data_IF_317481588695
#
_entry.id   IF_317481588695
#
_cell.length_a   1.000
_cell.length_b   1.000
_cell.length_c   1.000
_cell.angle_alpha   90.00
_cell.angle_beta   90.00
_cell.angle_gamma   90.00
#
_symmetry.space_group_name_H-M   'P 1'
#
loop_
_entity.id
_entity.type
_entity.pdbx_description
1 polymer ?
#
# COMPACT_ATOMS: atom_id res chain seq x y z
N UNK A 1 8.82 17.61 -22.42
CA UNK A 1 8.27 16.88 -22.82
C UNK A 1 7.55 16.16 -21.80
N UNK A 2 6.10 16.63 -21.38
CA UNK A 2 5.11 16.12 -20.47
C UNK A 2 4.32 14.63 -20.67
N UNK A 3 5.32 13.77 -19.70
CA UNK A 3 5.13 12.38 -19.62
C UNK A 3 3.60 12.01 -20.07
N UNK A 4 2.81 11.39 -20.90
CA UNK A 4 1.37 11.14 -20.95
C UNK A 4 1.31 9.55 -20.54
N UNK A 5 0.33 10.26 -19.26
CA UNK A 5 0.02 8.44 -18.62
C UNK A 5 -1.67 8.32 -18.81
N UNK A 6 -1.88 7.59 -19.05
CA UNK A 6 -3.48 6.86 -19.24
C UNK A 6 -3.84 6.31 -18.16
N UNK A 7 -5.23 6.78 -17.09
CA UNK A 7 -6.11 6.18 -16.28
C UNK A 7 -6.92 4.61 -17.22
N UNK A 8 -6.69 3.56 -16.14
CA UNK A 8 -7.43 2.22 -16.40
C UNK A 8 -7.93 2.00 -15.80
N UNK A 9 -9.56 2.03 -15.94
CA UNK A 9 -10.59 1.42 -15.08
C UNK A 9 -11.16 -0.04 -15.42
N UNK A 10 -11.65 -0.25 -14.91
CA UNK A 10 -12.76 -1.65 -15.49
C UNK A 10 -11.68 -2.94 -16.03
N UNK A 11 -12.64 -3.10 -17.56
CA UNK A 11 -12.17 -4.28 -18.75
C UNK A 11 -10.70 -3.74 -18.68
N UNK A 12 -9.87 -2.26 -18.94
CA UNK A 12 -8.96 -1.92 -19.27
C UNK A 12 -7.67 -2.71 -18.36
N UNK A 13 -8.06 -2.03 -17.12
CA UNK A 13 -6.83 -2.39 -15.48
C UNK A 13 -6.77 -3.96 -15.90
N UNK A 14 -7.68 -5.15 -16.20
CA UNK A 14 -8.06 -6.28 -15.88
C UNK A 14 -6.84 -6.95 -17.36
N UNK A 15 -7.48 -6.40 -18.42
CA UNK A 15 -5.97 -6.17 -19.58
C UNK A 15 -4.68 -6.39 -19.34
N UNK A 16 -4.49 -5.28 -18.72
CA UNK A 16 -3.16 -4.98 -18.29
C UNK A 16 -2.62 -6.18 -17.24
N UNK A 17 -3.54 -6.13 -16.23
CA UNK A 17 -3.02 -7.27 -15.24
C UNK A 17 -2.76 -8.58 -15.97
N UNK A 18 -3.68 -8.82 -16.20
CA UNK A 18 -3.48 -10.26 -17.09
C UNK A 18 -2.34 -10.20 -18.29
N UNK A 19 -1.80 -9.35 -18.84
CA UNK A 19 -0.94 -9.02 -19.48
C UNK A 19 0.68 -9.11 -19.06
N UNK A 20 0.36 -8.59 -17.38
CA UNK A 20 2.02 -8.17 -16.80
C UNK A 20 1.77 -10.17 -16.24
N UNK A 21 0.99 -10.34 -16.01
CA UNK A 21 0.68 -12.13 -14.76
C UNK A 21 0.77 -13.20 -16.15
N UNK A 22 1.05 -12.87 -17.47
CA UNK A 22 1.34 -13.54 -18.22
C UNK A 22 3.02 -13.64 -18.68
N UNK A 23 3.17 -12.20 -18.37
CA UNK A 23 4.79 -11.91 -18.92
C UNK A 23 5.56 -12.61 -17.65
N UNK A 24 4.87 -12.92 -16.64
CA UNK A 24 6.06 -13.72 -16.00
C UNK A 24 5.77 -15.16 -15.40
N UNK A 25 6.66 -15.72 -16.88
CA UNK A 25 6.52 -17.29 -17.15
C UNK A 25 6.60 -18.14 -15.71
N UNK A 26 6.46 -18.08 -14.92
CA UNK A 26 7.57 -18.81 -13.50
C UNK A 26 6.58 -18.92 -12.43
N UNK A 27 5.22 -18.06 -12.90
CA UNK A 27 3.73 -18.49 -12.32
C UNK A 27 2.85 -19.49 -12.73
N UNK A 28 2.63 -20.92 -12.04
CA UNK A 28 1.80 -21.82 -12.51
C UNK A 28 0.10 -21.05 -12.68
N UNK A 29 -0.68 -21.48 -13.70
CA UNK A 29 -1.85 -20.99 -14.21
C UNK A 29 -2.87 -20.78 -13.18
N UNK A 30 -2.96 -21.85 -11.91
CA UNK A 30 -3.51 -21.87 -10.70
C UNK A 30 -3.13 -20.57 -10.05
N UNK A 31 -2.08 -20.34 -9.17
CA UNK A 31 -1.69 -18.93 -8.96
C UNK A 31 -2.44 -17.67 -9.07
N UNK A 32 -1.66 -17.97 -10.73
CA UNK A 32 -1.77 -16.34 -11.20
C UNK A 32 -3.11 -16.01 -11.48
N UNK A 33 -4.22 -16.74 -11.77
CA UNK A 33 -5.74 -16.45 -11.77
C UNK A 33 -5.95 -15.97 -9.96
N UNK A 34 -5.60 -16.21 -9.19
CA UNK A 34 -6.51 -16.01 -8.27
C UNK A 34 -5.35 -14.60 -7.67
N UNK A 35 -4.59 -14.48 -8.58
CA UNK A 35 -3.16 -13.47 -8.25
C UNK A 35 -4.10 -11.95 -8.82
N UNK A 36 -4.35 -12.19 -10.03
CA UNK A 36 -5.50 -11.62 -10.76
C UNK A 36 -6.78 -11.46 -10.13
N UNK A 37 -7.46 -11.96 -9.60
CA UNK A 37 -9.11 -11.86 -8.93
C UNK A 37 -8.30 -10.84 -7.23
N UNK A 38 -7.16 -11.49 -7.22
CA UNK A 38 -6.96 -10.17 -5.86
C UNK A 38 -6.47 -8.64 -5.88
N UNK A 39 -6.03 -8.63 -7.56
CA UNK A 39 -5.56 -7.59 -7.61
C UNK A 39 -6.90 -6.96 -8.64
N UNK A 40 -7.83 -6.78 -9.16
CA UNK A 40 -8.80 -6.96 -9.77
C UNK A 40 -9.64 -6.31 -8.84
N UNK A 41 -9.91 -6.89 -7.74
CA UNK A 41 -10.56 -6.67 -6.38
C UNK A 41 -10.03 -5.31 -5.42
N UNK A 42 -8.74 -5.42 -5.35
CA UNK A 42 -7.56 -4.49 -4.69
C UNK A 42 -7.48 -3.51 -4.92
N UNK A 43 -7.25 -3.15 -6.68
CA UNK A 43 -7.19 -2.04 -7.35
C UNK A 43 -8.65 -1.50 -8.48
N UNK A 44 -9.01 -0.39 -7.97
CA UNK A 44 -10.29 0.07 -8.63
C UNK A 44 -10.28 0.95 -9.89
N UNK A 45 -8.59 1.73 -9.44
CA UNK A 45 -8.03 2.33 -11.09
C UNK A 45 -6.53 2.14 -10.98
N UNK A 46 -6.39 2.12 -12.13
CA UNK A 46 -4.52 2.63 -12.29
C UNK A 46 -4.13 3.26 -13.47
N UNK A 47 -3.04 4.21 -13.01
CA UNK A 47 -2.40 5.48 -13.92
C UNK A 47 -1.18 4.21 -14.44
N UNK A 48 -1.09 4.20 -15.82
CA UNK A 48 -0.34 3.73 -16.77
C UNK A 48 0.67 4.35 -17.63
N UNK A 49 1.66 5.04 -18.06
CA UNK A 49 2.72 5.30 -18.84
C UNK A 49 2.23 4.80 -20.13
N UNK A 50 1.94 6.00 -21.44
CA UNK A 50 0.75 5.69 -22.59
C UNK A 50 1.68 4.78 -23.23
N UNK A 51 3.34 5.12 -23.12
CA UNK A 51 4.24 3.90 -23.60
C UNK A 51 4.27 2.26 -23.21
N UNK A 52 3.69 2.46 -21.79
CA UNK A 52 3.72 1.41 -21.23
C UNK A 52 2.60 -0.28 -21.70
N UNK A 53 1.11 1.49 -21.56
CA UNK A 53 0.27 0.14 -21.81
C UNK A 53 0.39 0.18 -23.83
N UNK A 54 0.77 0.76 -24.37
CA UNK A 54 1.08 0.72 -26.30
C UNK A 54 1.90 -0.92 -26.15
N UNK A 55 3.03 -0.54 -25.33
CA UNK A 55 4.05 -1.95 -25.42
C UNK A 55 3.28 -3.41 -24.85
N UNK A 56 3.10 -2.95 -23.69
CA UNK A 56 1.81 -4.63 -23.49
C UNK A 56 0.60 -4.48 -24.36
N UNK A 57 0.10 -3.98 -24.67
CA UNK A 57 -0.93 -4.59 -25.12
C UNK A 57 -0.97 -5.28 -26.98
N UNK A 58 0.55 -4.18 -27.20
CA UNK A 58 0.56 -4.72 -28.60
C UNK A 58 1.56 -6.12 -28.56
N UNK A 59 2.05 -6.43 -27.47
CA UNK A 59 2.86 -7.71 -27.70
C UNK A 59 1.87 -8.82 -27.21
N UNK A 60 0.86 -8.22 -27.10
CA UNK A 60 -0.78 -9.14 -27.16
C UNK A 60 -1.65 -9.57 -28.10
N UNK A 61 -1.25 -9.29 -29.48
CA UNK A 61 -2.02 -9.05 -30.87
C UNK A 61 -0.88 -9.99 -31.60
N UNK A 62 -1.36 -11.70 -31.28
CA UNK A 62 -1.33 -12.27 -32.15
C UNK A 62 -2.75 -12.82 -31.69
N UNK A 63 -3.33 -13.48 -33.19
CA UNK A 63 -4.67 -13.84 -33.15
C UNK A 63 -4.92 -15.31 -32.86
N UNK A 64 -5.55 -15.83 -31.67
CA UNK A 64 -6.29 -17.08 -31.72
C UNK A 64 -7.39 -17.07 -30.73
N UNK A 65 -8.49 -17.11 -31.91
CA UNK A 65 -9.68 -18.04 -32.18
C UNK A 65 -10.39 -18.40 -30.65
N UNK A 66 -10.96 -18.18 -30.68
CA UNK A 66 -12.16 -18.89 -29.36
C UNK A 66 -12.61 -19.68 -29.08
N UNK A 67 -12.84 -20.36 -27.52
CA UNK A 67 -13.47 -21.17 -27.60
C UNK A 67 -14.39 -20.73 -26.44
N UNK A 68 -15.60 -20.90 -26.30
CA UNK A 68 -16.77 -20.79 -25.56
C UNK A 68 -17.37 -21.83 -24.54
N UNK A 69 -16.77 -22.19 -23.19
CA UNK A 69 -17.78 -23.05 -22.50
C UNK A 69 -17.11 -22.98 -20.95
N UNK A 70 -18.20 -22.45 -20.18
CA UNK A 70 -19.25 -23.62 -19.56
C UNK A 70 -18.62 -23.54 -17.96
N UNK A 71 -19.60 -23.43 -17.13
CA UNK A 71 -19.94 -23.86 -15.87
C UNK A 71 -19.86 -25.23 -15.52
N UNK A 72 -19.17 -25.60 -14.39
CA UNK A 72 -19.62 -26.67 -13.48
C UNK A 72 -20.15 -26.18 -11.94
N UNK A 73 -21.29 -26.78 -11.99
CA UNK A 73 -22.05 -26.70 -10.21
C UNK A 73 -22.19 -27.68 -9.59
N UNK A 74 -21.92 -28.07 -8.58
CA UNK A 74 -21.40 -29.21 -7.40
C UNK A 74 -21.10 -28.60 -6.23
N UNK A 75 -21.34 -28.76 -4.97
CA UNK A 75 -22.22 -29.45 -4.17
C UNK A 75 -21.85 -30.24 -3.67
N UNK A 76 -22.42 -30.62 -2.03
CA UNK A 76 -21.44 -30.17 -0.82
C UNK A 76 -21.16 -31.08 0.27
N UNK A 77 -20.13 -30.44 1.05
CA UNK A 77 -20.02 -30.33 2.54
C UNK A 77 -20.63 -31.62 3.57
N UNK A 78 -19.52 -32.00 4.14
CA UNK A 78 -19.62 -32.83 5.78
C UNK A 78 -18.38 -33.96 6.12
N UNK A 79 -17.74 -33.97 6.69
CA UNK A 79 -17.81 -33.81 8.35
C UNK A 79 -16.65 -33.54 9.13
N UNK A 80 -16.13 -32.79 9.80
CA UNK A 80 -16.76 -33.75 12.01
C UNK A 80 -16.51 -32.44 12.97
N UNK A 81 -17.37 -32.11 13.13
CA UNK A 81 -17.08 -31.56 14.81
C UNK A 81 -16.17 -32.02 15.82
N UNK A 82 -15.43 -31.92 16.90
CA UNK A 82 -16.42 -32.15 17.64
C UNK A 82 -15.96 -30.44 19.06
N UNK A 83 -17.09 -30.29 19.47
CA UNK A 83 -17.57 -28.82 20.34
C UNK A 83 -16.05 -29.28 21.84
N UNK A 84 -16.26 -28.09 22.28
CA UNK A 84 -16.13 -28.16 23.75
C UNK A 84 -16.30 -26.38 24.38
N UNK A 85 -17.06 -25.97 24.77
CA UNK A 85 -16.76 -24.70 25.73
C UNK A 85 -16.12 -25.02 27.10
N UNK A 86 -15.56 -23.64 27.82
CA UNK A 86 -16.44 -22.44 27.89
C UNK A 86 -15.18 -21.41 28.53
N UNK A 87 -15.96 -19.66 29.06
CA UNK A 87 -14.85 -19.20 29.60
C UNK A 87 -14.01 -18.92 30.16
N UNK A 88 -12.76 -18.06 29.71
CA UNK A 88 -12.81 -17.33 30.44
C UNK A 88 -11.91 -15.87 30.06
N UNK A 89 -12.07 -14.83 30.97
CA UNK A 89 -11.52 -13.40 31.09
C UNK A 89 -10.68 -13.08 32.24
N UNK A 90 -9.31 -13.58 32.04
CA UNK A 90 -8.34 -13.30 32.53
C UNK A 90 -7.12 -11.81 32.36
N UNK A 91 -7.21 -11.11 32.92
CA UNK A 91 -6.29 -9.87 33.27
C UNK A 91 -5.05 -11.31 33.83
N UNK A 92 -4.16 -10.83 33.30
CA UNK A 92 -2.50 -11.69 33.95
C UNK A 92 -1.54 -11.00 33.68
N UNK A 93 -1.05 -9.51 33.77
CA UNK A 93 0.12 -9.13 33.80
C UNK A 93 1.25 -10.15 33.74
N UNK A 94 2.60 -9.90 32.83
CA UNK A 94 3.37 -9.24 32.85
C UNK A 94 4.51 -11.03 32.16
N UNK A 95 5.48 -11.10 31.56
CA UNK A 95 6.89 -10.22 31.78
C UNK A 95 6.91 -8.74 31.03
N UNK A 96 7.78 -8.01 31.61
CA UNK A 96 8.48 -6.98 31.45
C UNK A 96 9.48 -7.24 30.04
N UNK A 97 9.16 -7.22 28.96
CA UNK A 97 10.95 -7.70 27.90
C UNK A 97 12.06 -6.49 28.61
N UNK A 98 13.05 -6.98 28.39
CA UNK A 98 13.87 -6.21 28.93
C UNK A 98 14.08 -5.37 27.58
N UNK A 99 15.04 -3.87 28.16
CA UNK A 99 14.58 -2.86 27.26
C UNK A 99 15.27 -2.86 26.13
N UNK A 100 14.56 -3.26 25.39
CA UNK A 100 14.76 -3.21 23.69
C UNK A 100 15.19 -2.11 23.52
N UNK A 101 16.70 -2.32 22.93
CA UNK A 101 17.63 -1.19 22.14
C UNK A 101 16.47 -0.67 21.12
N UNK A 102 15.65 0.08 21.07
CA UNK A 102 14.08 0.31 20.77
C UNK A 102 15.28 0.74 19.53
N UNK A 103 15.01 -0.27 18.33
CA UNK A 103 15.08 0.00 16.88
C UNK A 103 14.16 0.40 16.08
N UNK A 104 14.84 2.19 15.80
CA UNK A 104 14.03 2.75 15.09
C UNK A 104 13.46 2.42 14.24
N UNK A 105 12.04 2.63 13.66
CA UNK A 105 11.40 1.97 12.53
C UNK A 105 10.56 2.73 12.25
N UNK A 106 11.12 3.76 10.58
CA UNK A 106 10.66 4.72 9.99
C UNK A 106 9.38 4.30 9.40
N UNK A 107 8.60 3.05 9.68
CA UNK A 107 6.92 3.03 9.52
C UNK A 107 6.67 2.64 10.73
N UNK A 108 6.62 3.35 11.60
CA UNK A 108 6.41 3.38 13.09
C UNK A 108 4.75 4.10 13.20
N UNK A 109 4.67 4.72 11.81
CA UNK A 109 3.63 5.60 11.86
C UNK A 109 3.36 6.69 10.68
N UNK A 110 2.17 7.20 10.37
CA UNK A 110 2.27 7.95 8.95
C UNK A 110 2.30 9.10 9.37
N UNK A 111 2.98 10.14 9.36
CA UNK A 111 2.57 11.77 9.51
C UNK A 111 1.41 12.05 8.96
N UNK A 112 1.12 12.21 7.55
CA UNK A 112 -0.18 12.28 7.58
C UNK A 112 -1.84 11.80 8.10
N UNK A 113 -1.68 10.60 8.33
CA UNK A 113 -2.65 9.79 9.10
C UNK A 113 -2.54 10.73 10.52
N UNK A 114 -2.03 10.31 11.08
CA UNK A 114 -1.98 11.34 12.80
C UNK A 114 -1.93 12.90 12.45
N UNK A 115 -1.43 13.80 11.57
CA UNK A 115 -2.38 14.74 11.01
C UNK A 115 -3.67 15.23 11.07
N UNK A 116 -4.12 14.17 10.36
CA UNK A 116 -5.40 13.90 9.98
C UNK A 116 -6.27 13.31 11.14
N UNK A 117 -5.71 12.61 11.90
CA UNK A 117 -6.32 11.79 12.80
C UNK A 117 -6.54 12.50 14.49
N UNK A 118 -5.32 13.42 14.45
CA UNK A 118 -4.91 13.90 15.82
C UNK A 118 -4.60 15.07 15.31
N UNK A 119 -4.64 15.95 14.48
CA UNK A 119 -4.17 17.22 14.17
C UNK A 119 -2.98 17.34 14.29
N UNK A 120 -2.09 19.05 14.10
CA UNK A 120 -0.84 19.05 14.26
C UNK A 120 -0.54 19.19 15.45
N UNK A 121 -0.63 19.43 16.30
CA UNK A 121 -0.52 19.13 18.16
C UNK A 121 0.07 17.27 18.16
N UNK A 122 -0.78 16.16 17.18
CA UNK A 122 -0.58 15.25 17.61
C UNK A 122 0.23 14.07 17.24
N UNK A 123 0.48 15.13 15.61
CA UNK A 123 1.65 14.83 14.77
C UNK A 123 3.44 15.53 15.79
N UNK A 124 3.19 17.01 16.13
CA UNK A 124 4.43 17.29 16.83
C UNK A 124 4.38 16.30 18.40
N UNK A 125 4.08 15.99 18.85
CA UNK A 125 3.56 15.15 19.86
C UNK A 125 4.49 12.84 19.40
N UNK A 126 4.25 13.24 18.51
CA UNK A 126 4.69 11.72 17.79
C UNK A 126 6.43 11.79 17.80
N UNK A 127 6.68 13.22 16.74
CA UNK A 127 7.92 13.89 16.91
C UNK A 127 8.93 14.11 17.75
N UNK A 128 8.67 14.12 18.95
CA UNK A 128 8.96 14.43 19.94
C UNK A 128 9.85 13.36 20.44
N UNK A 129 9.32 11.57 20.06
CA UNK A 129 9.63 10.36 20.28
C UNK A 129 10.43 10.03 19.75
N UNK A 130 10.85 10.58 18.68
CA UNK A 130 12.12 10.36 17.37
C UNK A 130 13.00 11.24 17.80
N UNK A 131 14.41 11.19 18.19
CA UNK A 131 15.56 12.24 19.23
C UNK A 131 16.49 12.08 18.06
N UNK A 132 16.80 11.96 17.34
CA UNK A 132 17.65 11.98 15.93
C UNK A 132 17.52 12.33 14.58
N UNK A 133 18.40 13.20 14.31
CA UNK A 133 18.04 13.83 12.67
C UNK A 133 17.40 12.63 11.91
N UNK A 134 19.02 12.02 11.47
CA UNK A 134 18.78 11.12 11.11
C UNK A 134 17.72 9.85 10.94
N UNK A 135 17.32 9.66 12.07
CA UNK A 135 15.97 9.19 12.14
C UNK A 135 14.55 9.68 11.55
N UNK A 136 14.56 10.93 11.81
CA UNK A 136 13.49 12.05 11.09
C UNK A 136 13.87 12.14 9.74
N UNK A 137 14.77 12.21 9.05
CA UNK A 137 15.16 11.81 7.69
C UNK A 137 15.00 10.87 7.29
N UNK A 138 15.08 9.93 8.02
CA UNK A 138 14.58 8.17 7.51
C UNK A 138 13.13 8.11 7.44
N UNK A 139 12.07 8.51 8.45
CA UNK A 139 10.94 9.06 8.53
C UNK A 139 10.09 9.63 7.33
N UNK A 140 10.96 10.29 6.68
CA UNK A 140 10.41 11.60 5.81
C UNK A 140 10.59 11.30 4.37
N UNK A 141 11.81 10.30 4.47
CA UNK A 141 12.08 9.46 2.93
C UNK A 141 11.25 8.20 3.17
N UNK A 142 10.84 8.02 4.09
CA UNK A 142 9.92 6.64 3.97
C UNK A 142 8.48 6.75 4.11
N UNK A 143 8.28 7.96 4.03
CA UNK A 143 6.71 8.90 3.89
C UNK A 143 6.94 9.63 2.08
N UNK A 144 7.80 9.51 1.70
CA UNK A 144 8.01 10.48 0.16
C UNK A 144 7.23 12.06 1.19
N UNK A 145 8.05 12.31 2.06
CA UNK A 145 8.11 14.13 2.25
C UNK A 145 9.06 14.68 1.58
N UNK A 146 8.91 15.65 1.16
CA UNK A 146 9.85 16.61 0.82
C UNK A 146 10.27 17.55 1.53
N UNK A 147 11.29 17.64 2.18
CA UNK A 147 12.32 18.20 3.27
C UNK A 147 13.58 18.60 2.56
N UNK A 148 14.05 19.81 3.10
CA UNK A 148 15.77 19.87 2.95
C UNK A 148 16.94 18.82 3.64
N UNK A 149 17.82 17.72 2.86
CA UNK A 149 18.58 16.86 3.70
C UNK A 149 19.50 17.55 4.00
N UNK A 150 19.54 18.93 3.89
CA UNK A 150 20.78 19.25 4.45
C UNK A 150 20.87 20.28 6.01
N UNK A 151 19.62 19.74 6.44
CA UNK A 151 18.75 20.69 7.57
C UNK A 151 19.79 19.29 8.67
N UNK A 152 20.44 19.36 9.81
CA UNK A 152 20.68 18.67 10.89
C UNK A 152 20.09 18.71 12.11
N UNK A 153 19.57 20.27 12.78
CA UNK A 153 18.88 20.32 13.10
C UNK A 153 17.16 19.98 13.86
N UNK A 154 17.24 19.24 14.98
CA UNK A 154 16.54 18.07 15.46
C UNK A 154 15.20 19.16 15.08
N UNK A 155 14.48 19.93 15.75
CA UNK A 155 13.85 20.73 15.86
C UNK A 155 13.03 21.30 14.33
N UNK A 156 14.24 22.02 13.71
CA UNK A 156 13.73 22.49 12.19
C UNK A 156 13.67 20.88 11.36
N UNK A 157 14.26 19.95 11.58
CA UNK A 157 13.80 19.13 10.94
C UNK A 157 12.30 18.56 11.08
N UNK A 158 11.84 18.42 12.22
CA UNK A 158 10.72 18.10 12.91
C UNK A 158 9.43 19.04 12.25
N UNK A 159 10.08 20.30 11.95
CA UNK A 159 8.92 21.55 11.61
C UNK A 159 8.42 21.37 10.00
N UNK A 160 10.32 21.12 9.49
CA UNK A 160 9.67 21.13 8.31
C UNK A 160 9.10 19.86 7.64
N UNK A 161 9.26 18.12 8.13
CA UNK A 161 8.15 17.62 8.40
C UNK A 161 6.56 17.81 8.51
N UNK A 162 6.38 18.07 9.76
CA UNK A 162 5.04 19.38 10.05
C UNK A 162 4.62 19.85 8.49
N UNK A 163 5.14 20.65 8.23
CA UNK A 163 5.31 21.49 7.07
C UNK A 163 4.89 20.73 5.55
N UNK A 164 5.66 19.96 5.30
CA UNK A 164 5.41 19.08 4.28
C UNK A 164 4.41 17.95 4.51
N UNK A 165 4.23 17.91 5.54
CA UNK A 165 2.47 16.77 5.50
C UNK A 165 1.59 17.80 5.32
N UNK A 166 1.58 19.06 5.84
CA UNK A 166 0.31 19.68 5.84
C UNK A 166 0.01 20.74 3.95
N UNK A 167 1.37 20.61 3.63
CA UNK A 167 1.50 21.18 1.87
C UNK A 167 0.80 19.91 1.69
N UNK A 168 1.13 18.71 1.59
CA UNK A 168 0.66 17.36 0.58
C UNK A 168 -0.60 17.30 1.44
N UNK A 169 -1.62 17.27 2.42
CA UNK A 169 -2.69 17.53 2.96
C UNK A 169 -3.37 18.32 1.68
N UNK A 170 -3.09 19.50 1.62
CA UNK A 170 -3.62 20.59 1.20
C UNK A 170 -3.24 20.37 -0.30
N UNK A 171 -2.38 19.85 -0.95
CA UNK A 171 -2.88 19.49 -2.40
C UNK A 171 -3.26 18.37 -2.84
N UNK A 172 -3.44 17.54 -1.84
CA UNK A 172 -4.51 16.20 -1.79
C UNK A 172 -5.85 16.74 -2.32
N UNK A 173 -6.45 17.95 -1.21
CA UNK A 173 -7.63 18.56 -0.92
C UNK A 173 -7.98 19.24 -2.15
N UNK A 174 -6.64 20.36 -2.58
CA UNK A 174 -7.07 20.74 -4.11
C UNK A 174 -7.28 19.95 -4.91
N UNK A 175 -6.93 18.84 -5.07
CA UNK A 175 -6.82 17.80 -6.02
C UNK A 175 -8.40 17.02 -6.29
N UNK A 176 -9.02 17.32 -5.20
CA UNK A 176 -10.03 16.27 -4.93
C UNK A 176 -10.98 17.69 -4.84
N UNK A 177 -11.35 18.55 -5.18
CA UNK A 177 -12.53 19.50 -5.37
C UNK A 177 -12.57 20.33 -6.63
#
# INVERSE_FOLDING_TARGET
>A
MGRTTKSLSGGGKDKLLRALVRRESEIAAMPAERLLQRFSEALTEVRVKREVWETVTKSDVAPEAGVKAARPRGAPNAAATPKTMPLQKTENSSPVPPAASTTFDPFAFSALATLTRKGKAGLVAALTDVTTAEQLHALAAAQHLSIDRNLSDTPQVRDAIVAATEARLKERRAAAS
#
